data_IF_298978928496
#
_entry.id   IF_298978928496
#
_cell.length_a   1.000
_cell.length_b   1.000
_cell.length_c   1.000
_cell.angle_alpha   90.00
_cell.angle_beta   90.00
_cell.angle_gamma   90.00
#
_symmetry.space_group_name_H-M   'P 1'
#
loop_
_entity.id
_entity.type
_entity.pdbx_description
1 polymer ?
#
# COMPACT_ATOMS: atom_id res chain seq x y z
N UNK A 1 35.70 24.02 -4.55
CA UNK A 1 35.19 23.70 -2.91
C UNK A 1 36.07 22.46 -2.90
N UNK A 2 37.22 22.70 -1.47
CA UNK A 2 38.22 21.37 -1.36
C UNK A 2 37.51 20.36 -0.77
N UNK A 3 37.89 19.15 -0.60
CA UNK A 3 37.59 17.92 0.01
C UNK A 3 37.09 17.77 1.36
N UNK A 4 37.69 19.02 1.87
CA UNK A 4 37.27 19.25 3.82
C UNK A 4 35.84 19.79 3.50
N UNK A 5 35.90 21.10 2.75
CA UNK A 5 34.57 21.54 2.78
C UNK A 5 33.21 21.25 2.69
N UNK A 6 33.72 20.14 1.05
CA UNK A 6 32.38 19.43 0.67
C UNK A 6 32.62 18.36 1.84
N UNK A 7 33.19 17.69 2.35
CA UNK A 7 32.75 16.73 3.38
C UNK A 7 32.30 17.20 4.39
N UNK A 8 32.23 18.20 5.27
CA UNK A 8 31.98 19.25 6.09
C UNK A 8 30.08 19.75 5.71
N UNK A 9 29.97 20.10 4.42
CA UNK A 9 29.06 20.24 4.01
C UNK A 9 28.11 19.48 3.90
N UNK A 10 28.41 18.04 3.58
CA UNK A 10 27.99 16.54 3.32
C UNK A 10 27.08 16.36 4.50
N UNK A 11 28.04 16.18 5.27
CA UNK A 11 27.60 15.92 6.84
C UNK A 11 26.73 16.89 7.81
N UNK A 12 26.94 18.08 7.13
CA UNK A 12 25.62 18.98 7.68
C UNK A 12 24.28 18.86 7.33
N UNK A 13 24.32 18.25 5.93
CA UNK A 13 22.90 17.99 4.68
C UNK A 13 22.41 16.96 5.48
N UNK A 14 23.34 15.88 5.77
CA UNK A 14 23.01 14.60 5.46
C UNK A 14 23.50 13.48 7.09
N UNK A 15 23.96 14.49 7.45
CA UNK A 15 24.62 13.75 8.90
C UNK A 15 25.66 12.49 8.99
N UNK A 16 26.14 12.04 9.69
CA UNK A 16 27.72 11.35 10.18
C UNK A 16 27.57 10.22 9.00
N UNK A 17 26.25 9.74 8.71
CA UNK A 17 26.27 8.62 7.48
C UNK A 17 25.89 9.16 6.17
N UNK A 18 26.26 10.24 6.12
CA UNK A 18 26.38 10.75 4.62
C UNK A 18 26.95 9.78 3.40
N UNK A 19 28.26 9.08 3.85
CA UNK A 19 28.85 8.23 2.87
C UNK A 19 28.37 6.81 2.37
N UNK A 20 27.09 6.70 3.47
CA UNK A 20 26.43 5.29 3.06
C UNK A 20 25.21 5.79 2.18
N UNK A 21 24.62 6.92 2.53
CA UNK A 21 23.63 7.58 1.63
C UNK A 21 23.88 7.87 0.16
N UNK A 22 25.16 8.68 0.03
CA UNK A 22 25.66 8.53 -1.73
C UNK A 22 26.00 7.26 -2.06
N UNK A 23 26.45 6.64 -1.27
CA UNK A 23 26.47 5.06 -2.22
C UNK A 23 25.01 4.85 -2.26
N UNK A 24 23.91 4.60 -1.46
CA UNK A 24 22.52 4.14 -1.82
C UNK A 24 22.02 5.54 -2.99
N UNK A 25 22.09 6.15 -3.10
CA UNK A 25 21.93 7.36 -4.06
C UNK A 25 22.55 6.84 -5.43
N UNK A 26 24.02 6.64 -5.42
CA UNK A 26 24.54 6.11 -6.35
C UNK A 26 23.84 5.02 -7.06
N UNK A 27 23.79 4.10 -6.07
CA UNK A 27 23.15 2.60 -6.74
C UNK A 27 21.31 2.56 -7.26
N UNK A 28 20.71 3.81 -6.45
CA UNK A 28 19.36 4.07 -6.79
C UNK A 28 19.30 5.03 -8.44
N UNK A 29 20.59 5.79 -8.26
CA UNK A 29 20.77 6.35 -10.22
C UNK A 29 20.67 5.14 -10.76
N UNK A 30 22.08 4.59 -10.74
CA UNK A 30 22.22 3.16 -11.66
C UNK A 30 20.91 2.53 -11.74
N UNK A 31 19.78 2.33 -11.10
CA UNK A 31 18.59 1.76 -11.19
C UNK A 31 17.36 2.16 -12.51
N UNK A 32 17.67 3.62 -12.52
CA UNK A 32 16.87 4.75 -13.32
C UNK A 32 17.24 4.28 -14.76
N UNK A 33 15.75 3.86 -15.58
CA UNK A 33 15.39 3.19 -16.37
C UNK A 33 16.61 4.49 -17.70
N UNK A 34 17.25 3.87 -18.34
CA UNK A 34 17.46 4.95 -19.79
C UNK A 34 16.94 5.88 -20.13
N UNK A 35 15.70 5.56 -20.37
CA UNK A 35 14.22 6.62 -21.17
C UNK A 35 14.18 7.98 -20.17
N UNK A 36 14.36 7.70 -18.94
CA UNK A 36 14.07 8.80 -18.03
C UNK A 36 15.27 9.37 -17.97
N UNK A 37 16.62 8.97 -17.64
CA UNK A 37 17.66 10.02 -18.08
C UNK A 37 18.01 10.53 -19.32
N UNK A 38 17.22 10.12 -20.70
CA UNK A 38 17.12 10.62 -21.60
C UNK A 38 16.44 11.73 -21.33
N UNK A 39 15.14 11.93 -21.06
CA UNK A 39 14.28 13.18 -20.70
C UNK A 39 15.07 14.00 -20.24
N UNK A 40 15.97 13.92 -19.05
CA UNK A 40 16.27 14.90 -17.97
C UNK A 40 17.47 15.79 -18.75
N UNK A 41 17.95 15.01 -20.01
CA UNK A 41 18.81 16.14 -21.24
C UNK A 41 18.51 17.12 -21.79
N UNK A 42 17.48 16.65 -22.20
CA UNK A 42 16.55 17.79 -22.73
C UNK A 42 16.19 19.09 -21.97
N UNK A 43 17.42 19.68 -21.84
CA UNK A 43 18.23 21.00 -20.55
C UNK A 43 18.94 21.75 -21.26
N UNK A 44 17.65 23.23 -21.79
CA UNK A 44 17.71 24.75 -21.50
C UNK A 44 17.49 25.57 -20.96
N UNK A 45 16.29 24.82 -20.44
CA UNK A 45 15.13 25.15 -19.36
C UNK A 45 15.17 25.00 -18.12
N UNK A 46 16.57 24.00 -17.57
CA UNK A 46 16.77 23.65 -16.28
C UNK A 46 17.62 24.20 -15.12
N UNK A 47 18.97 25.17 -16.10
CA UNK A 47 19.85 26.07 -15.41
C UNK A 47 19.22 26.81 -14.93
N UNK A 48 18.26 27.52 -15.34
CA UNK A 48 17.54 28.88 -14.61
C UNK A 48 16.58 28.43 -13.41
N UNK A 49 16.52 27.71 -13.80
CA UNK A 49 15.27 27.58 -12.76
C UNK A 49 15.89 26.49 -11.68
N UNK A 50 17.01 25.80 -11.46
CA UNK A 50 18.26 25.77 -10.67
C UNK A 50 18.55 26.95 -9.93
N UNK A 51 18.96 27.68 -10.33
CA UNK A 51 19.63 28.44 -9.83
C UNK A 51 18.58 29.44 -8.51
N UNK A 52 17.45 29.49 -9.26
CA UNK A 52 16.43 29.84 -8.07
C UNK A 52 16.23 29.23 -7.49
N UNK A 53 15.91 27.87 -6.93
CA UNK A 53 15.74 27.09 -5.91
C UNK A 53 16.90 27.03 -5.28
N UNK A 54 18.16 27.42 -5.64
CA UNK A 54 19.22 27.41 -4.56
C UNK A 54 19.31 28.85 -3.84
N UNK A 55 18.90 29.58 -4.60
CA UNK A 55 18.40 30.85 -3.48
C UNK A 55 17.20 30.85 -2.75
N UNK A 56 16.03 30.33 -2.53
CA UNK A 56 14.74 29.76 -2.21
C UNK A 56 15.25 28.77 -0.77
N UNK A 57 15.90 28.04 -1.30
CA UNK A 57 16.55 26.92 -0.37
C UNK A 57 17.14 27.50 1.35
N UNK A 58 17.89 28.40 0.80
CA UNK A 58 18.76 29.29 2.07
C UNK A 58 17.80 29.87 2.78
N UNK A 59 16.69 30.42 2.45
CA UNK A 59 15.57 31.29 2.93
C UNK A 59 14.62 29.91 3.77
N UNK A 60 14.59 29.33 3.46
CA UNK A 60 13.47 28.10 4.51
C UNK A 60 14.37 27.61 5.65
N UNK A 61 13.07 27.75 6.57
CA UNK A 61 13.97 27.57 8.39
C UNK A 61 13.55 25.68 8.49
N UNK A 62 14.71 25.58 9.16
CA UNK A 62 14.62 23.69 9.63
C UNK A 62 13.04 23.02 9.52
N UNK A 63 12.34 24.11 10.20
CA UNK A 63 10.74 23.74 10.13
C UNK A 63 10.06 22.99 9.36
N UNK A 64 10.46 23.78 7.91
CA UNK A 64 10.31 23.42 6.77
C UNK A 64 10.54 21.74 6.20
N UNK A 65 11.65 21.55 6.45
CA UNK A 65 12.55 20.16 6.30
C UNK A 65 11.43 19.32 7.40
N UNK A 66 10.98 19.21 8.07
CA UNK A 66 10.32 18.42 8.31
C UNK A 66 8.78 18.27 7.47
N UNK A 67 8.15 19.30 7.35
CA UNK A 67 7.28 19.20 6.65
C UNK A 67 7.38 18.58 5.33
N UNK A 68 8.75 18.89 4.61
CA UNK A 68 9.07 18.22 3.18
C UNK A 68 9.04 16.86 3.73
N UNK A 69 9.52 16.07 4.78
CA UNK A 69 9.46 14.91 5.40
C UNK A 69 7.96 13.83 5.68
N UNK A 70 6.63 14.56 5.54
CA UNK A 70 5.41 14.36 5.57
C UNK A 70 4.78 14.94 4.18
N UNK A 71 6.01 15.98 3.20
CA UNK A 71 5.45 16.36 2.20
C UNK A 71 6.17 15.17 0.70
N UNK A 72 7.11 14.42 1.17
CA UNK A 72 7.88 13.57 0.50
C UNK A 72 6.86 12.38 0.36
N UNK A 73 6.42 12.02 1.19
CA UNK A 73 5.14 10.78 1.00
C UNK A 73 3.70 11.08 0.22
N UNK A 74 3.44 12.26 0.32
CA UNK A 74 2.56 13.09 -0.60
C UNK A 74 3.08 13.28 -1.82
N UNK A 75 3.76 14.12 -2.36
CA UNK A 75 4.44 14.24 -3.55
C UNK A 75 5.01 12.95 -4.22
N UNK A 76 5.33 11.77 -3.39
CA UNK A 76 5.72 10.66 -3.86
C UNK A 76 3.99 9.79 -4.86
N UNK A 77 3.25 10.09 -4.22
CA UNK A 77 2.19 9.77 -4.33
C UNK A 77 1.36 10.67 -5.69
N UNK A 78 1.37 11.65 -5.01
CA UNK A 78 1.37 12.99 -6.58
C UNK A 78 1.57 13.25 -7.58
N UNK A 79 3.28 12.84 -7.72
CA UNK A 79 3.79 13.34 -8.93
C UNK A 79 3.84 12.41 -10.11
N UNK A 80 2.87 11.23 -9.76
CA UNK A 80 2.75 9.77 -10.91
C UNK A 80 1.92 9.73 -11.77
N UNK A 81 1.11 10.70 -11.70
CA UNK A 81 -0.51 10.72 -12.70
C UNK A 81 0.63 11.43 -13.81
N UNK A 82 1.29 9.78 -14.93
CA UNK A 82 1.17 10.38 -15.99
C UNK A 82 -0.45 9.88 -16.35
N UNK A 83 -0.74 10.38 -17.58
CA UNK A 83 -2.17 10.15 -18.37
C UNK A 83 -2.00 8.85 -19.02
N UNK A 84 -1.03 8.03 -18.48
CA UNK A 84 -1.31 6.52 -19.54
C UNK A 84 -1.92 5.42 -18.42
N UNK A 85 -2.07 5.03 -18.73
CA UNK A 85 -3.14 3.33 -17.84
C UNK A 85 -1.94 2.41 -17.04
N UNK A 86 -2.16 1.96 -16.21
CA UNK A 86 -1.39 0.87 -15.40
C UNK A 86 -0.73 0.30 -16.55
N UNK A 87 0.32 -0.06 -16.94
CA UNK A 87 1.27 -1.24 -17.90
C UNK A 87 0.85 -2.69 -17.28
N UNK A 88 0.51 -3.47 -18.46
CA UNK A 88 0.22 -4.53 -18.44
C UNK A 88 1.30 -5.28 -17.38
N UNK A 89 2.10 -5.04 -17.43
CA UNK A 89 3.83 -5.71 -16.95
C UNK A 89 3.32 -6.04 -14.87
N UNK A 90 2.54 -4.55 -14.53
CA UNK A 90 2.56 -4.38 -13.51
C UNK A 90 1.43 -4.60 -12.90
N UNK A 91 0.16 -4.64 -13.67
CA UNK A 91 -1.17 -5.59 -13.57
C UNK A 91 -1.01 -7.02 -13.18
N UNK A 92 -0.35 -7.44 -14.17
CA UNK A 92 0.21 -9.26 -14.03
C UNK A 92 1.43 -9.36 -12.57
N UNK A 93 1.78 -8.19 -11.94
CA UNK A 93 3.37 -8.23 -10.84
C UNK A 93 1.74 -8.55 -9.32
N UNK A 94 1.04 -7.67 -9.51
CA UNK A 94 -0.48 -7.22 -8.50
C UNK A 94 -0.84 -8.67 -8.52
N UNK A 95 -1.39 -8.94 -9.66
CA UNK A 95 -2.19 -10.35 -9.71
C UNK A 95 -1.61 -11.41 -9.36
N UNK A 96 0.27 -11.36 -9.36
CA UNK A 96 0.76 -12.58 -8.43
C UNK A 96 1.03 -12.30 -7.38
N UNK A 97 1.24 -11.06 -6.86
CA UNK A 97 1.41 -10.86 -5.24
C UNK A 97 -0.18 -11.25 -4.98
N UNK A 98 -1.29 -11.34 -5.19
CA UNK A 98 -2.67 -11.66 -4.85
C UNK A 98 -2.78 -13.25 -4.82
N UNK A 99 -2.16 -13.54 -5.36
CA UNK A 99 -1.87 -15.21 -5.80
C UNK A 99 -1.57 -15.57 -4.04
N UNK A 100 -0.26 -14.63 -3.49
CA UNK A 100 0.63 -14.90 -2.41
C UNK A 100 -0.82 -13.85 -1.71
N UNK A 101 -1.53 -14.23 -1.46
CA UNK A 101 -2.57 -13.39 -1.15
C UNK A 101 -2.34 -12.00 0.14
N UNK A 102 -1.21 -11.41 -1.06
CA UNK A 102 -0.84 -9.67 -0.54
C UNK A 102 -1.45 -8.99 -1.53
N UNK A 103 -1.87 -7.60 -0.62
CA UNK A 103 -2.16 -6.36 -1.63
C UNK A 103 -0.10 -5.38 -1.21
N UNK A 104 -0.46 -4.14 -1.66
CA UNK A 104 0.88 -3.42 -0.93
C UNK A 104 0.38 -2.39 0.00
N UNK A 105 1.48 -2.75 0.81
CA UNK A 105 1.10 -2.37 2.21
C UNK A 105 1.62 -1.03 2.47
N UNK A 106 0.84 -0.50 2.86
CA UNK A 106 0.79 0.88 3.47
C UNK A 106 1.81 2.04 3.78
N UNK A 107 2.92 0.91 4.49
CA UNK A 107 4.31 1.46 5.51
C UNK A 107 4.88 1.92 4.02
N UNK A 108 5.03 1.15 3.38
CA UNK A 108 6.02 0.80 2.48
C UNK A 108 6.61 2.15 1.29
N UNK A 109 7.84 2.41 1.27
CA UNK A 109 7.83 4.40 0.33
C UNK A 109 7.68 3.73 -1.10
N UNK A 110 7.37 4.53 -1.87
CA UNK A 110 6.92 4.50 -3.11
C UNK A 110 8.31 3.33 -3.95
N UNK A 111 9.34 3.48 -3.51
CA UNK A 111 10.59 2.42 -4.19
C UNK A 111 10.63 1.58 -3.96
N UNK A 112 10.29 1.01 -2.78
CA UNK A 112 9.91 -0.26 -2.21
C UNK A 112 8.88 -1.06 -2.86
N UNK A 113 7.34 -0.20 -2.98
CA UNK A 113 6.53 -0.77 -3.48
C UNK A 113 7.15 -1.03 -5.25
N UNK A 114 7.49 -0.25 -5.71
CA UNK A 114 8.29 -0.49 -7.10
C UNK A 114 9.31 -1.84 -6.74
N UNK A 115 9.93 -1.72 -6.29
CA UNK A 115 11.20 -3.27 -6.43
C UNK A 115 10.53 -4.66 -5.44
N UNK A 116 9.21 -4.39 -4.77
CA UNK A 116 8.59 -5.62 -4.27
C UNK A 116 7.38 -5.97 -5.37
N UNK A 117 6.19 -4.77 -5.14
CA UNK A 117 5.19 -5.40 -5.94
C UNK A 117 5.32 -4.52 -7.83
N UNK A 118 5.84 -3.97 -8.40
CA UNK A 118 5.81 -3.43 -9.20
C UNK A 118 6.98 -4.59 -10.42
N UNK A 119 7.92 -5.47 -9.89
CA UNK A 119 9.04 -5.98 -10.06
C UNK A 119 8.52 -7.91 -9.26
N UNK A 120 8.39 -8.84 -9.88
CA UNK A 120 8.47 -10.01 -9.40
C UNK A 120 9.53 -10.41 -8.84
N UNK A 121 9.49 -10.41 -7.65
CA UNK A 121 10.63 -11.14 -6.45
C UNK A 121 10.66 -12.84 -7.13
N UNK A 122 11.84 -13.08 -6.52
CA UNK A 122 12.60 -14.55 -6.69
C UNK A 122 12.24 -15.15 -5.13
N UNK A 123 12.32 -14.80 -4.57
CA UNK A 123 12.40 -15.38 -2.98
C UNK A 123 10.81 -14.89 -2.03
N UNK A 124 9.94 -15.67 -2.36
CA UNK A 124 8.55 -15.24 -1.46
C UNK A 124 8.96 -15.30 0.14
N UNK A 125 9.30 -16.46 0.21
CA UNK A 125 9.48 -16.43 2.03
C UNK A 125 10.30 -15.06 2.70
N UNK A 126 11.16 -14.69 1.91
CA UNK A 126 12.09 -13.67 2.30
C UNK A 126 10.84 -12.70 2.43
N UNK A 127 10.38 -12.61 1.13
CA UNK A 127 9.17 -11.47 0.82
C UNK A 127 8.09 -11.04 2.17
N UNK A 128 8.05 -12.24 2.29
CA UNK A 128 6.38 -12.72 2.98
C UNK A 128 6.91 -12.36 4.76
N UNK A 129 7.96 -12.56 4.83
CA UNK A 129 8.87 -12.25 6.18
C UNK A 129 8.95 -10.43 6.62
N UNK A 130 9.25 -9.99 5.22
CA UNK A 130 9.47 -9.07 5.19
C UNK A 130 7.98 -7.62 5.33
N UNK A 131 7.14 -8.20 4.84
CA UNK A 131 5.66 -7.47 4.24
C UNK A 131 4.65 -7.94 5.69
N UNK A 132 5.19 -8.81 6.08
CA UNK A 132 4.70 -9.13 7.74
C UNK A 132 5.16 -7.99 8.99
N UNK A 133 6.33 -7.96 8.51
CA UNK A 133 7.22 -7.34 10.05
C UNK A 133 6.75 -5.61 9.46
N UNK A 134 6.93 -5.49 8.00
CA UNK A 134 5.66 -4.34 7.68
C UNK A 134 4.68 -4.14 8.33
N UNK A 135 3.74 -5.18 8.00
CA UNK A 135 2.52 -4.44 8.50
C UNK A 135 2.11 -4.83 10.28
N UNK A 136 2.78 -5.68 11.15
CA UNK A 136 3.17 -5.13 12.66
C UNK A 136 3.80 -4.39 12.63
N UNK A 137 4.53 -3.19 12.25
CA UNK A 137 4.68 -2.02 12.65
C UNK A 137 3.87 -0.94 12.07
N UNK A 138 3.04 -1.44 11.69
CA UNK A 138 1.55 -0.61 11.12
C UNK A 138 0.74 -1.08 12.63
N UNK A 139 0.50 -2.06 12.91
CA UNK A 139 -0.19 -2.50 13.57
C UNK A 139 0.12 -1.95 15.46
N UNK A 140 1.53 -1.03 15.46
CA UNK A 140 1.90 -0.42 16.64
C UNK A 140 1.69 1.07 16.63
N UNK A 141 1.36 1.22 15.31
CA UNK A 141 1.44 2.18 14.84
C UNK A 141 0.05 2.99 15.39
N UNK A 142 -0.13 3.96 16.23
CA UNK A 142 -1.54 4.64 17.04
C UNK A 142 -1.93 4.82 15.98
N UNK A 143 -1.70 5.98 14.82
CA UNK A 143 -2.03 7.00 13.88
C UNK A 143 -2.79 6.29 13.21
N UNK A 144 -2.33 4.93 12.57
CA UNK A 144 -3.06 4.20 11.59
C UNK A 144 -3.76 3.32 12.29
N UNK A 145 -3.87 2.63 13.69
CA UNK A 145 -5.22 2.08 14.52
C UNK A 145 -6.05 3.42 14.63
N UNK A 146 -5.79 4.53 14.66
CA UNK A 146 -6.95 5.74 15.01
C UNK A 146 -7.89 5.61 13.92
N UNK A 147 -7.19 5.71 12.63
CA UNK A 147 -7.57 5.65 11.66
C UNK A 147 -9.02 4.39 11.51
N UNK A 148 -9.03 3.15 11.70
CA UNK A 148 -9.54 2.17 11.64
C UNK A 148 -10.47 2.37 12.79
N UNK A 149 -10.22 2.90 14.04
CA UNK A 149 -11.08 3.47 14.79
C UNK A 149 -12.37 4.29 14.59
N UNK A 150 -11.74 5.37 14.01
CA UNK A 150 -12.26 6.49 13.51
C UNK A 150 -13.33 6.24 11.78
N UNK A 151 -12.84 4.83 11.70
CA UNK A 151 -14.01 4.82 10.13
C UNK A 151 -14.93 4.36 10.48
N UNK A 152 -16.15 4.77 9.56
CA UNK A 152 -17.59 4.47 10.16
C UNK A 152 -17.54 3.22 9.37
N UNK A 153 -16.92 2.63 8.44
CA UNK A 153 -17.24 1.27 8.03
C UNK A 153 -17.14 0.07 9.21
N UNK A 154 -16.00 0.14 9.92
CA UNK A 154 -15.38 -0.80 10.65
C UNK A 154 -15.90 -0.49 12.07
N UNK A 155 -16.71 -1.44 12.99
CA UNK A 155 -16.96 -1.33 14.07
C UNK A 155 -15.94 -1.74 14.88
N UNK A 156 -15.69 -0.77 16.24
CA UNK A 156 -14.76 -0.40 17.14
C UNK A 156 -14.43 -1.98 17.86
N UNK A 157 -15.96 -2.66 18.16
CA UNK A 157 -15.45 -3.67 19.08
C UNK A 157 -14.67 -4.92 18.67
N UNK A 158 -15.36 -4.40 17.08
CA UNK A 158 -14.16 -6.23 15.76
C UNK A 158 -13.44 -5.68 15.89
N UNK A 159 -12.42 -4.63 15.41
CA UNK A 159 -10.91 -3.95 15.59
C UNK A 159 -10.19 -4.06 17.17
N UNK A 160 -10.98 -4.20 18.12
CA UNK A 160 -10.75 -4.19 19.77
C UNK A 160 -10.20 -5.80 19.71
N UNK A 161 -11.55 -6.54 19.51
CA UNK A 161 -11.05 -8.11 19.21
C UNK A 161 -9.94 -8.59 18.49
N UNK A 162 -9.72 -8.18 16.77
CA UNK A 162 -8.40 -8.11 16.68
C UNK A 162 -7.14 -8.20 17.11
N UNK A 163 -7.10 -7.19 18.04
CA UNK A 163 -6.09 -6.84 18.83
C UNK A 163 -5.52 -7.85 20.11
N UNK A 164 -6.82 -8.54 20.35
CA UNK A 164 -6.86 -8.99 21.54
C UNK A 164 -6.62 -10.83 20.99
N UNK A 165 -7.21 -10.91 19.61
CA UNK A 165 -6.77 -11.97 19.03
C UNK A 165 -5.24 -12.01 18.52
N UNK A 166 -4.46 -10.77 18.85
CA UNK A 166 -3.11 -10.93 18.18
C UNK A 166 -2.37 -11.07 19.84
N UNK A 167 -2.67 -10.54 20.01
CA UNK A 167 -2.35 -10.41 21.65
C UNK A 167 -1.96 -11.99 22.54
N UNK A 168 -3.18 -12.66 22.38
CA UNK A 168 -3.40 -14.26 22.36
C UNK A 168 -3.15 -14.88 21.23
N UNK A 169 -2.66 -14.69 20.23
CA UNK A 169 -1.67 -15.06 19.59
C UNK A 169 -3.02 -16.20 18.85
N UNK A 170 -4.19 -16.43 19.11
CA UNK A 170 -5.66 -16.81 18.57
C UNK A 170 -5.72 -16.15 17.29
N UNK A 171 -5.12 -16.01 15.99
CA UNK A 171 -5.13 -16.18 14.52
C UNK A 171 -6.57 -16.66 14.02
N UNK A 172 -6.35 -17.65 14.43
CA UNK A 172 -7.74 -18.35 13.65
C UNK A 172 -9.02 -16.91 14.11
N UNK A 173 -9.45 -17.62 15.00
CA UNK A 173 -10.62 -15.72 15.68
C UNK A 173 -9.92 -14.87 14.98
N UNK A 174 -8.87 -14.26 15.43
CA UNK A 174 -8.60 -12.83 14.56
C UNK A 174 -8.97 -12.82 12.94
N UNK A 175 -8.60 -14.20 12.48
CA UNK A 175 -8.58 -14.36 10.75
C UNK A 175 -10.43 -13.86 10.17
N UNK A 176 -11.40 -14.74 11.19
CA UNK A 176 -12.60 -14.84 11.21
C UNK A 176 -13.06 -13.54 11.48
N UNK A 177 -12.78 -12.38 13.00
CA UNK A 177 -13.03 -11.09 12.81
C UNK A 177 -12.65 -10.53 11.77
N UNK A 178 -11.38 -10.26 10.77
CA UNK A 178 -10.74 -9.57 9.77
C UNK A 178 -11.97 -9.78 8.55
N UNK A 179 -12.03 -11.32 8.20
CA UNK A 179 -13.14 -11.48 7.14
C UNK A 179 -14.67 -11.10 7.69
N UNK A 180 -14.91 -11.08 8.53
CA UNK A 180 -16.40 -9.90 8.69
C UNK A 180 -16.16 -8.60 8.62
N UNK A 181 -15.21 -8.09 8.85
CA UNK A 181 -14.82 -6.52 8.75
C UNK A 181 -14.86 -6.29 7.48
N UNK A 182 -14.32 -7.20 6.23
CA UNK A 182 -14.20 -6.94 5.01
C UNK A 182 -15.39 -6.92 4.69
N UNK A 183 -16.34 -8.17 4.61
CA UNK A 183 -17.65 -8.39 4.39
C UNK A 183 -18.41 -6.78 4.87
N UNK A 184 -18.52 -6.34 5.81
CA UNK A 184 -19.63 -5.46 6.57
C UNK A 184 -18.93 -4.37 5.88
N UNK A 185 -18.14 -4.09 5.67
CA UNK A 185 -17.57 -2.63 5.21
C UNK A 185 -17.81 -2.60 3.85
N UNK A 186 -17.49 -4.03 2.76
CA UNK A 186 -18.29 -3.75 1.19
C UNK A 186 -19.67 -3.62 1.52
N UNK A 187 -20.46 -4.16 2.48
CA UNK A 187 -21.80 -3.75 2.24
C UNK A 187 -22.11 -2.13 2.65
N UNK A 188 -21.89 -1.68 4.02
CA UNK A 188 -21.86 -0.61 4.18
C UNK A 188 -21.54 0.78 3.51
N UNK A 189 -20.25 0.39 2.61
CA UNK A 189 -20.25 1.35 1.39
C UNK A 189 -21.35 1.70 0.25
N UNK A 190 -22.65 0.67 0.23
CA UNK A 190 -22.97 0.98 -0.62
C UNK A 190 -23.95 2.16 0.16
N UNK A 191 -24.92 2.80 -0.58
CA UNK A 191 -26.11 3.23 0.12
C UNK A 191 -27.30 2.30 0.33
N UNK A 192 -28.05 2.79 1.57
CA UNK A 192 -29.74 2.19 1.75
C UNK A 192 -30.11 2.39 0.26
N UNK A 193 -30.56 1.11 -0.09
CA UNK A 193 -31.51 0.92 -1.05
C UNK A 193 -32.48 0.09 -0.83
N UNK A 194 -33.71 0.22 -1.72
CA UNK A 194 -34.89 -0.44 -1.16
C UNK A 194 -35.05 -1.80 -1.51
N UNK A 195 -34.00 -2.29 -2.07
CA UNK A 195 -33.65 -3.91 -2.17
C UNK A 195 -32.54 -4.27 -1.74
N UNK A 196 -31.99 -5.40 -1.69
CA UNK A 196 -30.89 -5.91 -0.83
C UNK A 196 -29.72 -5.73 -1.06
N UNK A 197 -28.46 -5.50 -1.06
CA UNK A 197 -27.00 -4.99 -0.99
C UNK A 197 -26.48 -5.80 -1.39
N UNK A 198 -25.62 -5.68 -2.74
CA UNK A 198 -24.63 -6.51 -3.22
C UNK A 198 -23.82 -6.53 -1.90
N UNK A 199 -23.02 -7.95 -2.14
CA UNK A 199 -22.32 -8.72 -1.09
C UNK A 199 -20.91 -9.27 -1.77
N UNK A 200 -20.15 -8.89 -0.89
CA UNK A 200 -18.21 -9.57 -1.59
C UNK A 200 -17.96 -9.07 -3.24
N UNK A 201 -17.52 -9.49 -3.99
CA UNK A 201 -17.18 -9.63 -5.54
C UNK A 201 -17.88 -8.58 -5.91
N UNK A 202 -19.46 -8.82 -5.97
CA UNK A 202 -20.15 -7.70 -6.54
C UNK A 202 -19.95 -6.43 -6.39
N UNK A 203 -19.30 -5.90 -5.67
CA UNK A 203 -19.48 -4.39 -4.49
C UNK A 203 -17.87 -3.97 -5.56
N UNK A 204 -16.93 -5.20 -5.80
CA UNK A 204 -15.61 -4.80 -6.34
C UNK A 204 -15.93 -4.92 -7.34
N UNK A 205 -16.57 -5.04 -8.66
CA UNK A 205 -16.78 -5.13 -10.06
C UNK A 205 -17.76 -3.59 -9.99
N UNK A 206 -18.52 -2.97 -9.17
CA UNK A 206 -18.88 -2.29 -9.43
C UNK A 206 -18.03 -0.86 -9.54
N UNK A 207 -16.93 -0.86 -8.62
CA UNK A 207 -16.12 0.26 -8.10
C UNK A 207 -14.94 -0.07 -9.47
N UNK A 208 -14.51 -1.03 -10.03
CA UNK A 208 -14.10 -1.48 -10.94
C UNK A 208 -14.33 -0.64 -11.85
N UNK A 209 -15.74 -0.85 -12.67
CA UNK A 209 -16.18 -0.30 -13.26
C UNK A 209 -15.99 1.26 -13.81
N UNK A 210 -16.46 2.08 -12.72
CA UNK A 210 -15.86 3.35 -12.11
C UNK A 210 -14.62 3.97 -12.08
N UNK A 211 -13.82 3.44 -12.31
CA UNK A 211 -12.62 3.40 -12.09
C UNK A 211 -11.84 4.01 -13.23
N UNK A 212 -11.44 5.02 -13.03
CA UNK A 212 -10.31 5.82 -14.12
C UNK A 212 -8.91 4.88 -14.10
N UNK A 213 -8.24 4.63 -15.61
CA UNK A 213 -7.34 3.55 -15.10
C UNK A 213 -5.86 4.26 -15.29
N UNK A 214 -6.00 5.52 -14.96
CA UNK A 214 -4.76 6.22 -14.71
C UNK A 214 -3.52 5.82 -13.88
N UNK A 215 -2.37 6.19 -14.69
CA UNK A 215 -1.30 5.95 -13.62
C UNK A 215 -1.26 6.59 -11.83
N UNK A 216 -2.16 6.33 -11.20
CA UNK A 216 -2.03 6.76 -9.62
C UNK A 216 -1.73 5.76 -8.71
N UNK A 217 -1.06 6.20 -7.54
CA UNK A 217 -0.71 4.85 -6.62
C UNK A 217 -2.10 4.61 -6.13
N UNK A 218 -3.23 5.62 -6.03
CA UNK A 218 -4.65 5.23 -5.63
C UNK A 218 -4.91 4.49 -6.56
N UNK A 219 -5.10 4.48 -8.05
CA UNK A 219 -5.64 3.64 -8.80
C UNK A 219 -5.40 2.19 -8.36
N UNK A 220 -3.80 2.15 -8.38
CA UNK A 220 -2.90 0.70 -8.25
C UNK A 220 -3.14 0.11 -6.57
N UNK A 221 -3.50 0.68 -5.55
CA UNK A 221 -4.34 0.19 -4.54
C UNK A 221 -5.58 -0.37 -4.76
N UNK A 222 -6.48 0.74 -5.76
CA UNK A 222 -7.71 0.22 -5.71
C UNK A 222 -7.89 -1.41 -7.06
N UNK A 223 -6.76 -0.96 -7.73
CA UNK A 223 -7.00 -2.42 -8.25
C UNK A 223 -6.08 -3.69 -7.59
N UNK A 224 -5.21 -3.61 -7.20
CA UNK A 224 -4.72 -4.55 -6.67
C UNK A 224 -5.77 -5.04 -5.65
N UNK A 225 -6.61 -3.97 -4.60
CA UNK A 225 -7.57 -4.36 -3.55
C UNK A 225 -8.60 -5.16 -3.82
N UNK A 226 -9.13 -4.37 -5.40
CA UNK A 226 -10.54 -4.79 -5.75
C UNK A 226 -10.05 -6.88 -6.73
N UNK A 227 -8.87 -6.98 -7.02
CA UNK A 227 -8.62 -8.30 -7.42
C UNK A 227 -8.71 -9.49 -6.59
N UNK A 228 -7.71 -8.88 -5.52
CA UNK A 228 -7.84 -9.53 -4.31
C UNK A 228 -9.11 -9.91 -3.20
N UNK A 229 -9.90 -8.94 -3.14
CA UNK A 229 -11.16 -9.06 -2.71
C UNK A 229 -11.86 -10.17 -3.93
N UNK A 230 -12.11 -9.47 -4.98
CA UNK A 230 -12.50 -11.03 -6.36
C UNK A 230 -12.06 -12.21 -6.01
N UNK A 231 -10.62 -12.49 -5.68
CA UNK A 231 -10.13 -14.12 -5.45
C UNK A 231 -10.53 -14.55 -3.79
N UNK A 232 -10.48 -13.21 -2.95
CA UNK A 232 -11.22 -13.90 -1.52
C UNK A 232 -12.30 -14.12 -1.25
N UNK A 233 -13.51 -13.94 -2.04
CA UNK A 233 -14.64 -14.42 -2.10
C UNK A 233 -15.04 -15.02 -3.53
N UNK A 234 -14.11 -15.13 -4.38
CA UNK A 234 -14.37 -16.83 -5.09
C UNK A 234 -15.48 -17.84 -4.50
N UNK A 235 -16.10 -18.46 -5.70
CA UNK A 235 -16.75 -19.48 -5.46
C UNK A 235 -15.72 -20.60 -4.92
N UNK A 236 -15.76 -21.51 -3.91
CA UNK A 236 -14.74 -22.88 -3.91
C UNK A 236 -14.97 -23.88 -4.13
N UNK A 237 -15.06 -24.35 -5.35
CA UNK A 237 -15.32 -25.47 -6.14
C UNK A 237 -15.20 -26.49 -5.54
N UNK A 238 -16.36 -26.93 -5.24
CA UNK A 238 -16.61 -28.48 -3.70
C UNK A 238 -15.70 -28.05 -2.42
N UNK A 239 -15.33 -26.84 -2.19
CA UNK A 239 -14.71 -26.48 -0.67
C UNK A 239 -12.91 -27.34 -0.82
N UNK A 240 -12.62 -27.68 -1.79
CA UNK A 240 -11.42 -27.97 -2.27
C UNK A 240 -10.29 -27.48 -2.58
N UNK A 241 -10.46 -26.30 -2.28
CA UNK A 241 -9.16 -24.84 -2.73
C UNK A 241 -8.47 -24.52 -1.38
N UNK A 242 -7.57 -25.26 -1.31
CA UNK A 242 -6.46 -25.17 -0.05
C UNK A 242 -6.00 -23.82 0.56
N UNK A 243 -6.55 -22.57 -0.72
CA UNK A 243 -5.95 -21.50 -0.69
C UNK A 243 -7.48 -20.84 0.80
N UNK A 244 -6.41 -19.62 1.85
CA UNK A 244 -7.31 -19.03 2.56
C UNK A 244 -8.69 -18.21 1.34
N UNK A 245 -10.13 -18.25 1.53
CA UNK A 245 -10.99 -17.64 1.52
C UNK A 245 -12.52 -17.58 2.04
N UNK A 246 -13.47 -16.58 1.96
CA UNK A 246 -14.33 -16.17 2.62
C UNK A 246 -14.95 -17.35 3.04
N UNK A 247 -15.62 -18.03 1.88
CA UNK A 247 -16.27 -18.93 1.70
C UNK A 247 -16.32 -20.47 2.59
N UNK A 248 -14.55 -20.62 2.26
CA UNK A 248 -14.26 -21.53 3.21
C UNK A 248 -14.09 -21.51 4.58
N UNK A 249 -13.71 -20.24 5.03
CA UNK A 249 -13.43 -19.59 6.47
C UNK A 249 -14.75 -19.37 7.34
N UNK A 250 -15.81 -18.89 6.60
CA UNK A 250 -17.46 -18.40 7.24
C UNK A 250 -18.17 -19.86 7.49
N UNK A 251 -17.56 -21.04 6.28
CA UNK A 251 -18.31 -22.37 6.39
C UNK A 251 -17.58 -23.13 7.35
N UNK A 252 -16.96 -22.63 8.12
CA UNK A 252 -16.06 -23.61 8.86
C UNK A 252 -15.34 -24.90 7.96
N UNK A 253 -14.81 -24.98 6.81
CA UNK A 253 -14.85 -25.39 6.13
C UNK A 253 -13.34 -25.28 5.53
N UNK A 254 -12.68 -24.66 6.40
CA UNK A 254 -10.88 -23.92 6.48
C UNK A 254 -10.52 -25.58 7.33
N UNK A 255 -10.20 -26.40 7.08
CA UNK A 255 -9.36 -27.60 7.59
C UNK A 255 -8.17 -27.23 8.13
N UNK A 256 -7.63 -26.16 7.51
CA UNK A 256 -6.13 -25.82 7.81
C UNK A 256 -5.81 -25.02 8.73
N UNK A 257 -4.68 -24.72 9.71
CA UNK A 257 -4.39 -24.04 10.87
C UNK A 257 -3.79 -23.02 9.87
N UNK A 258 -4.40 -21.64 10.80
CA UNK A 258 -4.48 -20.36 10.21
C UNK A 258 -2.97 -19.77 11.07
N UNK A 259 -2.27 -19.60 10.03
CA UNK A 259 -0.75 -18.99 10.22
C UNK A 259 -0.88 -17.36 10.74
N UNK A 260 -0.08 -17.13 11.50
CA UNK A 260 0.50 -15.76 12.06
C UNK A 260 0.44 -14.88 10.34
N UNK A 261 1.08 -15.36 9.21
CA UNK A 261 1.31 -14.73 7.93
C UNK A 261 0.00 -14.54 7.40
N UNK A 262 -1.06 -15.40 7.31
CA UNK A 262 -2.00 -15.37 6.95
C UNK A 262 -3.51 -14.29 7.60
N UNK A 263 -3.07 -14.08 9.30
CA UNK A 263 -3.69 -12.81 9.78
C UNK A 263 -2.93 -12.00 9.18
N UNK A 264 -1.71 -11.64 9.28
CA UNK A 264 -1.14 -10.34 9.33
C UNK A 264 -1.56 -9.81 7.42
N UNK A 265 -1.62 -10.94 6.61
CA UNK A 265 -2.50 -10.69 5.05
C UNK A 265 -3.52 -9.93 5.39
N UNK A 266 -4.36 -10.44 6.02
CA UNK A 266 -5.88 -9.80 6.23
C UNK A 266 -6.07 -8.29 6.87
N UNK A 267 -4.92 -8.29 7.94
CA UNK A 267 -4.87 -6.94 8.75
C UNK A 267 -4.32 -5.95 7.64
N UNK A 268 -3.72 -6.23 7.00
CA UNK A 268 -3.45 -5.34 5.72
C UNK A 268 -4.45 -5.17 4.63
N UNK A 269 -5.27 -5.95 4.77
CA UNK A 269 -6.54 -5.96 3.86
C UNK A 269 -7.32 -4.41 4.52
N UNK A 270 -7.57 -4.78 5.87
CA UNK A 270 -8.25 -3.90 6.64
C UNK A 270 -7.75 -2.63 6.34
N UNK A 271 -6.51 -2.59 6.81
CA UNK A 271 -5.75 -1.44 7.05
C UNK A 271 -6.05 -0.42 5.19
N UNK A 272 -5.46 -1.15 4.28
CA UNK A 272 -5.78 -0.70 2.95
C UNK A 272 -7.43 0.04 2.56
N UNK A 273 -7.99 -0.85 3.19
CA UNK A 273 -9.41 -0.70 3.00
C UNK A 273 -9.80 0.76 3.90
N UNK A 274 -9.37 0.74 5.18
CA UNK A 274 -9.38 1.80 5.90
C UNK A 274 -9.04 3.30 4.97
N UNK A 275 -7.89 3.22 4.26
CA UNK A 275 -7.67 4.72 3.48
C UNK A 275 -8.72 4.87 2.06
N UNK A 276 -9.33 4.14 1.61
CA UNK A 276 -9.86 3.60 0.42
C UNK A 276 -11.05 3.96 0.22
N UNK A 277 -12.05 3.48 1.67
CA UNK A 277 -13.66 3.24 1.31
C UNK A 277 -14.13 4.61 1.44
N UNK A 278 -13.74 5.29 1.78
CA UNK A 278 -14.64 6.75 1.33
C UNK A 278 -14.38 7.15 0.29
N UNK A 279 -13.53 6.93 -0.30
CA UNK A 279 -13.34 7.18 -1.82
C UNK A 279 -14.17 6.40 -2.70
N UNK A 280 -13.98 5.02 -2.67
CA UNK A 280 -15.10 3.90 -3.11
C UNK A 280 -16.74 4.38 -2.56
N UNK A 281 -17.05 4.81 -1.71
CA UNK A 281 -18.20 5.21 -1.52
C UNK A 281 -18.44 6.14 -2.14
N UNK A 282 -17.92 7.53 -2.43
CA UNK A 282 -17.67 8.29 -3.25
C UNK A 282 -18.27 8.02 -4.57
N UNK A 283 -17.20 7.45 -5.17
CA UNK A 283 -17.34 6.50 -6.32
C UNK A 283 -18.67 5.77 -6.99
N UNK A 284 -19.33 5.18 -5.59
CA UNK A 284 -20.34 3.87 -5.84
C UNK A 284 -21.61 4.90 -5.68
N UNK A 285 -21.72 6.13 -5.42
CA UNK A 285 -23.17 7.00 -5.11
C UNK A 285 -22.70 8.61 -5.54
#
# INVERSE_FOLDING_TARGET
>A
MNDKEYEEYMKKMFGENWKEEMKLRSRILQMIPPYVIENFKNQNMCKEKVKHVKEISNLLPKNFLNIIKDVDKLLERKLLILDNKIPNNIKKSLEYWVEKNWIIVLSLRYVEIQTLFFSKSNDTEKDNLYLMEEVKKNLKNEKINQKVFKSIFFKNNAFKSVLECYKSKNYYAGVMVLATMIDGALIKIQEKKENRRKIGNNVSKEINNKSDESWSLEYILDYSLIIWIEKFFKNANDFSNKKLNRNMLLHGMYEKEITELEFFQLLNVVYVMTERLDDWREKIN
#
